data_IF_043083153957
#
_entry.id   IF_043083153957
#
_cell.length_a   1.000
_cell.length_b   1.000
_cell.length_c   1.000
_cell.angle_alpha   90.00
_cell.angle_beta   90.00
_cell.angle_gamma   90.00
#
_symmetry.space_group_name_H-M   'P 1'
#
loop_
_entity.id
_entity.type
_entity.pdbx_description
1 polymer ?
#
# COMPACT_ATOMS: atom_id res chain seq x y z
N UNK A 1 -5.77 -61.69 24.41
CA UNK A 1 -5.50 -60.56 25.59
C UNK A 1 -4.64 -59.44 24.80
N UNK A 2 -5.31 -58.70 25.60
CA UNK A 2 -4.54 -57.29 24.35
C UNK A 2 -3.15 -56.72 25.46
N UNK A 3 -2.08 -55.75 25.06
CA UNK A 3 -2.07 -54.79 25.34
C UNK A 3 -1.57 -53.68 24.34
N UNK A 4 -1.99 -52.52 24.10
CA UNK A 4 -1.94 -51.49 23.66
C UNK A 4 -0.81 -50.91 24.32
N UNK A 5 0.46 -50.13 23.42
CA UNK A 5 1.21 -49.40 23.79
C UNK A 5 0.64 -47.96 22.50
N UNK A 6 0.61 -46.83 23.36
CA UNK A 6 0.44 -45.58 22.92
C UNK A 6 1.46 -44.41 23.02
N UNK A 7 1.29 -43.64 22.33
CA UNK A 7 2.03 -42.56 22.20
C UNK A 7 3.51 -42.63 21.56
N UNK A 8 4.41 -41.82 20.58
CA UNK A 8 3.80 -40.14 20.88
C UNK A 8 4.05 -39.22 19.22
N UNK A 9 3.52 -38.97 18.91
CA UNK A 9 3.48 -38.15 17.80
C UNK A 9 3.13 -36.73 18.29
N UNK A 10 4.11 -35.66 18.69
CA UNK A 10 3.74 -34.54 18.68
C UNK A 10 4.10 -33.86 17.36
N UNK A 11 2.82 -33.11 16.80
CA UNK A 11 2.43 -31.82 15.72
C UNK A 11 3.61 -30.69 16.77
N UNK A 12 4.92 -30.25 15.81
CA UNK A 12 5.32 -29.36 15.72
C UNK A 12 4.60 -28.11 15.81
N UNK A 13 4.16 -27.20 16.41
CA UNK A 13 3.02 -26.24 15.89
C UNK A 13 3.93 -25.14 16.09
N UNK A 14 4.93 -25.06 14.60
CA UNK A 14 5.56 -23.83 14.24
C UNK A 14 4.57 -22.99 14.49
N UNK A 15 4.64 -21.94 15.54
CA UNK A 15 4.43 -21.03 15.81
C UNK A 15 4.79 -19.37 15.20
N UNK A 16 4.79 -19.38 13.59
CA UNK A 16 5.33 -18.41 13.00
C UNK A 16 5.09 -16.73 14.12
N UNK A 17 5.81 -16.84 14.41
CA UNK A 17 6.01 -15.46 15.50
C UNK A 17 6.29 -14.38 14.32
N UNK A 18 5.13 -13.20 13.64
CA UNK A 18 5.06 -12.10 13.16
C UNK A 18 5.85 -11.26 13.67
N UNK A 19 7.34 -11.05 13.57
CA UNK A 19 8.35 -9.82 14.21
C UNK A 19 8.32 -9.39 12.95
N UNK A 20 7.24 -8.53 12.36
CA UNK A 20 6.89 -7.56 11.80
C UNK A 20 7.09 -5.85 12.46
N UNK A 21 8.16 -5.41 12.64
CA UNK A 21 8.54 -4.29 12.83
C UNK A 21 8.79 -4.00 11.87
N UNK A 22 7.30 -2.82 11.23
CA UNK A 22 6.64 -3.02 9.66
C UNK A 22 7.29 -1.25 9.88
N UNK A 23 8.61 -1.10 8.62
CA UNK A 23 9.13 0.61 8.47
C UNK A 23 8.33 0.91 7.78
N UNK A 24 8.21 2.11 7.44
CA UNK A 24 7.24 2.94 6.20
C UNK A 24 7.26 1.87 5.11
N UNK A 25 5.80 1.60 5.00
CA UNK A 25 5.45 0.77 3.58
C UNK A 25 4.45 1.71 3.12
N UNK A 26 4.34 1.26 1.84
CA UNK A 26 3.30 2.45 1.16
C UNK A 26 1.61 1.39 1.52
N UNK A 27 1.05 1.93 1.99
CA UNK A 27 -0.69 1.43 2.14
C UNK A 27 -1.17 1.98 1.23
N UNK A 28 -2.26 0.52 0.69
CA UNK A 28 -3.19 0.76 -0.21
C UNK A 28 -4.47 1.13 0.23
N UNK A 29 -5.61 1.67 -0.46
CA UNK A 29 -6.44 2.17 -0.17
C UNK A 29 -7.52 1.95 -1.29
N UNK A 30 -8.36 0.75 -1.65
CA UNK A 30 -9.32 0.47 -2.63
C UNK A 30 -10.20 1.72 -2.69
N UNK A 31 -10.79 2.47 -4.11
CA UNK A 31 -11.90 3.08 -4.36
C UNK A 31 -13.32 2.47 -4.10
N UNK A 32 -13.74 3.46 -2.92
CA UNK A 32 -15.46 3.32 -2.34
C UNK A 32 -16.50 3.18 -3.45
N UNK A 33 -16.16 2.56 -4.63
CA UNK A 33 -17.38 2.55 -5.56
C UNK A 33 -17.13 1.19 -6.94
N UNK A 34 -17.56 0.13 -6.39
CA UNK A 34 -17.54 -1.26 -6.92
C UNK A 34 -18.03 -1.56 -8.19
N UNK A 35 -18.36 -0.89 -9.33
CA UNK A 35 -19.19 -1.34 -10.43
C UNK A 35 -18.43 -0.19 -11.27
N UNK A 36 -16.98 -0.93 -12.10
CA UNK A 36 -16.71 -0.57 -13.50
C UNK A 36 -17.54 -0.59 -14.74
N UNK A 37 -17.78 0.10 -15.83
CA UNK A 37 -18.46 0.00 -16.57
C UNK A 37 -19.02 -1.36 -17.17
N UNK A 38 -18.43 -2.32 -16.73
CA UNK A 38 -18.86 -3.60 -16.89
C UNK A 38 -19.51 -4.23 -15.93
N UNK A 39 -19.61 -4.30 -14.65
CA UNK A 39 -20.22 -4.10 -13.88
C UNK A 39 -19.41 -4.87 -12.51
N UNK A 40 -18.07 -5.38 -12.32
CA UNK A 40 -17.17 -6.42 -11.86
C UNK A 40 -16.39 -5.26 -10.90
N UNK A 41 -16.51 -5.40 -9.95
CA UNK A 41 -15.82 -4.83 -8.38
C UNK A 41 -14.50 -4.74 -8.37
N UNK A 42 -13.72 -3.53 -7.89
CA UNK A 42 -12.55 -3.64 -8.07
C UNK A 42 -11.93 -4.82 -7.11
N UNK A 43 -12.15 -5.53 -6.19
CA UNK A 43 -11.94 -6.67 -5.49
C UNK A 43 -11.39 -7.66 -6.27
N UNK A 44 -13.00 -8.12 -7.17
CA UNK A 44 -13.02 -8.79 -8.23
C UNK A 44 -11.96 -8.79 -9.38
N UNK A 45 -11.63 -7.22 -9.70
CA UNK A 45 -10.34 -6.82 -10.59
C UNK A 45 -9.16 -7.26 -10.12
N UNK A 46 -8.67 -6.75 -8.71
CA UNK A 46 -7.86 -7.28 -8.23
C UNK A 46 -7.46 -8.89 -7.64
N UNK A 47 -8.61 -9.29 -7.38
CA UNK A 47 -8.09 -10.92 -7.33
C UNK A 47 -8.04 -11.63 -8.26
N UNK A 48 -9.11 -11.36 -9.77
CA UNK A 48 -8.74 -12.00 -11.14
C UNK A 48 -7.51 -12.34 -11.36
N UNK A 49 -6.86 -11.08 -11.87
CA UNK A 49 -5.53 -10.32 -12.31
C UNK A 49 -4.69 -11.36 -11.32
N UNK A 50 -4.70 -11.03 -10.14
CA UNK A 50 -3.73 -11.52 -9.05
C UNK A 50 -2.34 -10.54 -9.23
N UNK A 51 -1.36 -10.80 -8.41
CA UNK A 51 0.26 -10.32 -8.37
C UNK A 51 0.74 -9.95 -9.87
N UNK A 52 1.43 -9.02 -10.17
CA UNK A 52 2.34 -9.06 -10.77
C UNK A 52 3.89 -8.78 -10.71
N UNK A 53 4.96 -8.78 -11.94
CA UNK A 53 6.51 -8.34 -11.39
C UNK A 53 6.09 -6.42 -10.75
N UNK A 54 6.81 -5.91 -10.24
CA UNK A 54 7.09 -4.51 -10.15
C UNK A 54 7.73 -4.29 -11.11
N UNK A 55 8.23 -4.84 -12.03
CA UNK A 55 9.18 -4.39 -13.23
C UNK A 55 8.31 -4.08 -14.16
N UNK A 56 6.80 -4.54 -14.10
CA UNK A 56 6.01 -4.28 -15.44
C UNK A 56 4.95 -3.07 -15.23
N UNK A 57 5.48 -2.75 -13.62
CA UNK A 57 4.03 -1.77 -13.31
C UNK A 57 5.18 -0.15 -14.03
N UNK A 58 4.08 0.86 -14.71
CA UNK A 58 4.60 1.65 -15.12
C UNK A 58 4.14 2.86 -14.20
N UNK A 59 5.33 3.66 -13.99
CA UNK A 59 4.89 5.24 -13.42
C UNK A 59 4.38 6.04 -14.32
N UNK A 60 3.79 6.88 -14.10
CA UNK A 60 2.96 8.23 -14.81
C UNK A 60 3.33 9.36 -13.84
N UNK A 61 4.14 10.16 -13.79
CA UNK A 61 4.19 11.47 -13.36
C UNK A 61 4.12 12.54 -14.45
N UNK A 62 3.05 13.52 -13.85
CA UNK A 62 2.56 14.82 -14.54
C UNK A 62 1.60 14.49 -15.68
N UNK A 63 1.66 13.15 -15.90
CA UNK A 63 1.21 12.65 -17.32
C UNK A 63 0.42 11.73 -17.45
N UNK A 64 -1.21 11.79 -17.52
CA UNK A 64 -1.91 10.86 -17.16
C UNK A 64 -2.06 9.40 -19.17
N UNK A 65 -1.90 8.18 -18.40
CA UNK A 65 -2.14 7.48 -19.41
C UNK A 65 -3.08 7.64 -21.16
N UNK A 66 -1.99 7.74 -22.27
CA UNK A 66 -3.07 7.42 -23.39
C UNK A 66 -4.16 6.28 -23.27
N UNK A 67 -3.65 4.94 -22.72
CA UNK A 67 -4.53 4.26 -23.11
C UNK A 67 -5.61 3.98 -22.12
N UNK A 68 -7.33 3.34 -22.25
CA UNK A 68 -7.86 3.37 -21.59
C UNK A 68 -7.50 2.51 -20.09
N UNK A 69 -7.98 3.02 -18.82
CA UNK A 69 -7.67 2.51 -17.92
C UNK A 69 -8.54 2.39 -16.56
N UNK A 70 -8.48 1.53 -15.65
CA UNK A 70 -9.87 1.37 -14.65
C UNK A 70 -8.62 1.96 -13.17
N UNK A 71 -9.10 2.73 -12.25
CA UNK A 71 -8.68 3.32 -11.04
C UNK A 71 -9.08 2.12 -9.50
N UNK A 72 -7.94 1.48 -9.29
CA UNK A 72 -7.91 0.55 -8.64
C UNK A 72 -8.00 1.35 -6.96
N UNK A 73 -7.43 1.63 -6.98
CA UNK A 73 -7.02 2.71 -5.29
C UNK A 73 -6.11 3.37 -5.17
N UNK A 74 -5.93 4.21 -3.91
CA UNK A 74 -4.90 4.83 -3.23
C UNK A 74 -3.70 4.36 -2.95
N UNK A 75 -2.48 4.85 -3.48
CA UNK A 75 -1.30 4.32 -2.39
C UNK A 75 -0.55 5.31 -1.90
N UNK A 76 -0.45 5.02 -0.79
CA UNK A 76 -0.18 6.69 0.15
C UNK A 76 1.19 6.05 0.57
N UNK A 77 2.20 6.92 1.18
CA UNK A 77 3.73 6.76 1.11
C UNK A 77 3.71 7.69 2.27
N UNK A 78 3.64 7.55 3.74
CA UNK A 78 4.03 8.84 4.66
C UNK A 78 5.50 8.27 5.36
N UNK A 79 7.00 9.38 5.03
CA UNK A 79 7.70 9.58 6.16
C UNK A 79 8.54 10.74 6.53
N UNK A 80 8.99 10.77 8.39
CA UNK A 80 9.33 12.06 8.37
C UNK A 80 10.15 13.00 7.49
N UNK A 81 10.25 13.93 7.50
CA UNK A 81 11.05 15.02 6.92
C UNK A 81 12.03 14.92 6.02
N UNK A 82 13.02 13.56 6.06
CA UNK A 82 14.11 13.25 4.97
C UNK A 82 13.11 13.00 4.03
N UNK A 83 13.78 13.67 2.76
CA UNK A 83 13.05 13.77 1.41
C UNK A 83 13.65 12.07 0.62
N UNK A 84 12.76 11.24 1.05
CA UNK A 84 12.96 9.58 0.27
C UNK A 84 13.18 10.17 -1.16
N UNK A 85 14.60 9.67 -1.94
CA UNK A 85 15.06 9.21 -3.03
C UNK A 85 13.73 8.97 -3.88
N UNK A 86 13.27 10.34 -4.79
CA UNK A 86 12.03 9.77 -5.53
C UNK A 86 12.24 8.65 -5.87
N UNK A 87 13.62 8.23 -6.62
CA UNK A 87 13.44 7.09 -7.57
C UNK A 87 12.84 5.41 -6.62
N UNK A 88 13.50 5.61 -4.98
CA UNK A 88 13.05 4.96 -3.91
C UNK A 88 11.70 4.62 -3.41
N UNK A 89 10.92 5.87 -3.57
CA UNK A 89 9.73 6.02 -3.56
C UNK A 89 9.11 5.66 -4.78
N UNK A 90 9.24 5.49 -5.93
CA UNK A 90 8.75 4.81 -6.94
C UNK A 90 8.69 3.35 -6.71
N UNK A 91 9.96 3.22 -6.60
CA UNK A 91 10.35 1.43 -6.39
C UNK A 91 9.09 0.86 -5.25
N UNK A 92 9.06 1.85 -4.03
CA UNK A 92 8.22 1.09 -3.09
C UNK A 92 6.85 1.31 -4.07
N UNK A 93 6.15 2.14 -4.89
CA UNK A 93 4.84 2.16 -5.06
C UNK A 93 4.70 1.56 -6.50
N UNK A 94 5.78 0.93 -7.21
CA UNK A 94 5.91 -0.20 -8.04
C UNK A 94 5.65 -1.85 -7.56
N UNK A 95 6.18 -2.02 -6.24
CA UNK A 95 6.02 -2.90 -5.68
C UNK A 95 4.85 -3.22 -5.37
N UNK A 96 4.17 -2.15 -4.26
CA UNK A 96 2.66 -2.23 -4.00
C UNK A 96 1.84 -2.41 -4.75
N UNK A 97 1.82 -1.48 -5.95
CA UNK A 97 0.90 -1.60 -7.25
C UNK A 97 0.90 -3.12 -7.89
N UNK A 98 2.62 -3.65 -8.07
CA UNK A 98 2.28 -4.95 -8.66
C UNK A 98 1.71 -5.96 -7.25
N UNK A 99 1.46 -5.99 -6.40
CA UNK A 99 1.02 -6.67 -5.65
C UNK A 99 -0.39 -7.10 -5.36
N UNK A 100 -1.32 -6.00 -5.93
CA UNK A 100 -2.36 -5.57 -6.21
C UNK A 100 -2.61 -5.87 -7.85
N UNK A 101 -1.94 -6.24 -8.56
CA UNK A 101 -2.53 -6.71 -10.30
C UNK A 101 -2.33 -4.73 -10.66
N UNK A 102 -2.22 -4.31 -10.49
CA UNK A 102 -1.89 -2.79 -10.82
C UNK A 102 -0.78 -2.63 -11.99
N UNK A 103 -1.57 -2.09 -13.80
CA UNK A 103 -0.31 -1.99 -14.30
C UNK A 103 0.68 -0.71 -14.44
N UNK A 104 0.32 0.14 -13.82
CA UNK A 104 0.59 1.51 -13.25
C UNK A 104 0.38 2.11 -12.17
N UNK A 105 1.13 3.16 -12.07
CA UNK A 105 0.74 4.27 -10.85
C UNK A 105 1.03 5.59 -11.26
N UNK A 106 -0.32 6.54 -11.29
CA UNK A 106 -0.10 7.72 -11.38
C UNK A 106 0.26 8.27 -10.46
N UNK A 107 1.48 9.44 -10.28
CA UNK A 107 1.72 9.93 -9.27
C UNK A 107 1.25 11.28 -9.04
N UNK A 108 -0.10 11.00 -7.71
CA UNK A 108 -0.52 12.36 -7.34
C UNK A 108 0.87 13.20 -6.53
N UNK A 109 0.85 14.61 -7.44
CA UNK A 109 1.87 15.19 -6.54
C UNK A 109 0.58 16.05 -5.10
N UNK A 110 1.74 15.33 -4.38
CA UNK A 110 1.14 15.86 -2.91
C UNK A 110 2.56 15.89 -2.38
N UNK A 111 2.78 17.24 -1.56
CA UNK A 111 3.90 17.64 -0.86
C UNK A 111 2.87 18.52 -0.18
N UNK A 112 2.24 17.81 1.37
CA UNK A 112 1.19 18.19 2.13
C UNK A 112 2.81 17.84 3.33
N UNK A 113 2.58 19.34 3.56
CA UNK A 113 3.51 19.37 4.92
C UNK A 113 2.12 20.00 6.01
N UNK A 114 2.08 18.80 6.94
CA UNK A 114 1.45 18.82 8.16
C UNK A 114 2.38 20.16 8.89
N UNK A 115 1.73 21.21 8.63
CA UNK A 115 2.12 22.41 10.09
C UNK A 115 0.93 22.35 10.66
N UNK A 116 0.60 21.37 11.85
CA UNK A 116 -0.16 21.66 13.09
C UNK A 116 -0.74 23.03 13.51
N UNK A 117 -1.85 23.50 12.91
CA UNK A 117 -2.39 24.73 13.44
C UNK A 117 -3.10 24.41 14.72
N UNK A 118 -2.39 24.26 15.70
CA UNK A 118 -2.46 24.70 17.52
C UNK A 118 -3.45 25.44 17.62
N UNK A 119 -4.67 24.28 18.15
CA UNK A 119 -6.09 25.16 18.62
C UNK A 119 -5.60 25.30 20.22
N UNK A 120 -4.89 26.60 20.69
CA UNK A 120 -4.01 26.76 21.19
C UNK A 120 -5.33 26.63 23.01
N UNK A 121 -5.60 25.55 23.29
CA UNK A 121 -6.20 26.02 24.34
C UNK A 121 -6.04 25.25 25.57
N UNK A 122 -5.90 23.98 25.59
CA UNK A 122 -4.86 23.28 26.96
C UNK A 122 -4.09 21.97 26.15
N UNK A 123 -2.91 22.03 26.10
CA UNK A 123 -1.83 21.44 26.34
C UNK A 123 -0.25 21.91 27.06
N UNK A 124 -0.29 21.70 27.79
CA UNK A 124 0.34 21.62 29.06
C UNK A 124 1.23 19.59 28.81
N UNK A 125 1.80 19.26 28.01
CA UNK A 125 2.26 18.40 27.52
C UNK A 125 3.45 17.85 26.80
N UNK A 126 4.49 17.72 27.13
CA UNK A 126 5.50 17.25 26.91
C UNK A 126 6.46 17.74 25.66
N UNK A 127 7.55 17.39 25.58
CA UNK A 127 8.44 18.12 24.29
C UNK A 127 7.37 17.19 22.88
N UNK A 128 6.65 18.04 22.40
CA UNK A 128 6.06 17.49 21.24
C UNK A 128 7.24 17.58 19.70
N UNK A 129 6.78 15.91 19.64
CA UNK A 129 8.20 15.72 18.44
C UNK A 129 7.02 16.27 17.01
N UNK A 130 7.37 17.15 16.60
CA UNK A 130 7.30 18.14 15.46
C UNK A 130 8.22 16.91 14.37
N UNK A 131 6.78 15.91 14.29
CA UNK A 131 7.74 14.59 13.24
C UNK A 131 6.58 15.90 11.83
N UNK A 132 7.13 16.70 10.92
CA UNK A 132 7.33 16.96 9.26
C UNK A 132 7.16 15.71 8.77
N UNK A 133 5.74 15.19 8.75
CA UNK A 133 5.77 13.98 8.07
C UNK A 133 5.30 14.45 6.21
N UNK A 134 6.26 14.11 5.27
CA UNK A 134 5.66 14.10 3.97
C UNK A 134 5.10 13.18 3.62
N UNK A 135 4.23 12.88 2.67
CA UNK A 135 3.30 12.21 2.35
C UNK A 135 2.76 11.99 0.73
N UNK A 136 3.60 11.36 0.55
CA UNK A 136 3.20 11.05 -1.15
C UNK A 136 1.85 10.02 -1.40
N UNK A 137 0.94 10.34 -2.64
CA UNK A 137 0.63 9.32 -3.55
C UNK A 137 0.42 9.57 -4.72
N UNK A 138 -0.11 7.69 -5.13
CA UNK A 138 -0.65 7.67 -6.43
C UNK A 138 -1.82 6.74 -6.31
N UNK A 139 -2.13 6.44 -7.78
CA UNK A 139 -3.34 5.94 -7.97
C UNK A 139 -2.89 4.98 -8.43
N UNK A 140 -3.37 3.57 -8.16
CA UNK A 140 -2.88 2.49 -8.48
C UNK A 140 -3.88 2.09 -9.75
N UNK A 141 -3.49 1.97 -11.02
CA UNK A 141 -4.44 1.97 -11.87
C UNK A 141 -4.32 0.80 -12.86
N UNK A 142 -5.08 -0.13 -13.94
CA UNK A 142 -5.48 -1.27 -14.34
C UNK A 142 -5.71 -0.78 -15.85
N UNK A 143 -4.60 -1.23 -16.69
CA UNK A 143 -5.29 -1.16 -18.00
C UNK A 143 -6.42 -1.80 -18.95
N UNK A 144 -7.21 -1.55 -19.44
CA UNK A 144 -8.31 -2.18 -19.81
C UNK A 144 -8.05 -1.87 -21.45
N UNK A 145 -8.26 -3.34 -22.05
CA UNK A 145 -8.63 -3.27 -23.59
C UNK A 145 -10.09 -3.10 -23.95
#
# INVERSE_FOLDING_TARGET
MMRHIFRISLPVLFVFTLWGCSGPQVQYSPLNNPVTATGESIEQAVESRGPISPDDVRIFVTQKPEKPYRELGVLSYSTAAYIPNEERSFQLFKQKAAAVGADGVIILQSREQSTNYTDSYYAYRWPNPNSNLTTFRGMAIQFTD
#
